data_IF_209635170266
#
_entry.id   IF_209635170266
#
_cell.length_a   1.000
_cell.length_b   1.000
_cell.length_c   1.000
_cell.angle_alpha   90.00
_cell.angle_beta   90.00
_cell.angle_gamma   90.00
#
_symmetry.space_group_name_H-M   'P 1'
#
loop_
_entity.id
_entity.type
_entity.pdbx_description
1 polymer ?
#
# COMPACT_ATOMS: atom_id res chain seq x y z
N UNK A 1 -3.13 10.62 27.07
CA UNK A 1 -1.42 11.07 27.04
C UNK A 1 -1.16 11.55 25.51
N UNK A 2 -0.38 12.01 25.47
CA UNK A 2 0.33 12.41 24.07
C UNK A 2 0.83 10.69 23.31
N UNK A 3 0.63 10.88 22.14
CA UNK A 3 1.30 9.23 21.78
C UNK A 3 2.78 9.74 21.26
N UNK A 4 3.34 10.86 21.96
CA UNK A 4 4.57 10.77 21.72
C UNK A 4 5.33 10.32 22.72
N UNK A 5 4.36 9.77 24.05
CA UNK A 5 4.79 9.13 25.36
C UNK A 5 5.11 7.71 24.81
N UNK A 6 4.66 6.94 23.87
CA UNK A 6 4.77 5.66 23.30
C UNK A 6 6.67 6.00 22.58
N UNK A 7 6.99 6.78 22.57
CA UNK A 7 8.58 6.98 21.67
C UNK A 7 9.18 7.33 23.20
N UNK A 8 10.65 6.57 23.12
CA UNK A 8 11.63 6.51 23.85
C UNK A 8 12.70 7.75 23.55
N UNK A 9 12.54 8.39 22.54
CA UNK A 9 13.26 9.41 21.89
C UNK A 9 12.08 10.61 21.15
N UNK A 10 12.05 11.55 21.01
CA UNK A 10 11.50 12.41 19.76
C UNK A 10 12.24 12.69 18.77
N UNK A 11 11.84 11.74 17.50
CA UNK A 11 12.75 11.75 16.36
C UNK A 11 11.99 12.43 15.47
N UNK A 12 11.31 13.45 15.40
CA UNK A 12 10.39 14.39 14.73
C UNK A 12 11.47 15.27 14.16
N UNK A 13 12.34 15.87 14.74
CA UNK A 13 12.97 16.67 14.76
C UNK A 13 14.01 15.87 13.33
N UNK A 14 14.60 14.73 13.89
CA UNK A 14 15.12 14.33 12.68
C UNK A 14 15.26 14.19 11.64
N UNK A 15 13.37 13.88 11.46
CA UNK A 15 12.64 13.86 10.26
C UNK A 15 12.64 15.43 9.52
N UNK A 16 12.45 16.06 10.16
CA UNK A 16 12.02 17.75 9.85
C UNK A 16 13.21 18.35 9.33
N UNK A 17 14.49 17.66 9.43
CA UNK A 17 16.05 17.87 9.22
C UNK A 17 16.21 17.46 7.92
N UNK A 18 15.60 15.92 7.83
CA UNK A 18 16.01 15.35 6.65
C UNK A 18 16.67 16.20 5.27
N UNK A 19 17.53 15.78 4.50
CA UNK A 19 18.13 16.51 3.34
C UNK A 19 16.80 16.03 2.16
N UNK A 20 16.23 15.02 2.62
CA UNK A 20 15.30 14.39 1.64
C UNK A 20 14.06 15.58 1.89
N UNK A 21 13.49 15.91 0.58
CA UNK A 21 12.33 16.99 0.78
C UNK A 21 11.28 15.84 1.22
N UNK A 22 11.11 14.99 0.35
CA UNK A 22 10.08 13.87 0.35
C UNK A 22 10.05 13.95 2.23
N UNK A 23 10.77 13.49 2.69
CA UNK A 23 10.62 12.84 3.89
C UNK A 23 9.81 14.31 4.69
N UNK A 24 10.89 15.71 4.84
CA UNK A 24 10.11 16.57 5.26
C UNK A 24 8.55 16.66 4.85
N UNK A 25 8.29 16.76 3.92
CA UNK A 25 6.96 16.77 3.07
C UNK A 25 6.06 15.99 4.09
N UNK A 26 5.99 14.57 4.14
CA UNK A 26 5.56 13.52 4.86
C UNK A 26 5.33 13.39 6.27
N UNK A 27 6.49 13.56 6.99
CA UNK A 27 6.79 14.49 8.40
C UNK A 27 5.86 15.52 8.51
N UNK A 28 5.70 16.72 7.88
CA UNK A 28 4.74 17.63 7.99
C UNK A 28 2.97 17.20 7.91
N UNK A 29 2.85 16.15 7.03
CA UNK A 29 1.47 16.21 6.59
C UNK A 29 1.45 15.38 7.54
N UNK A 30 1.94 14.06 8.11
CA UNK A 30 1.09 12.79 8.47
C UNK A 30 1.51 12.77 10.25
N UNK A 31 2.21 13.52 10.83
CA UNK A 31 2.70 13.95 11.70
C UNK A 31 2.34 15.11 12.57
N UNK A 32 2.06 15.83 11.71
CA UNK A 32 1.37 17.17 12.48
C UNK A 32 0.82 17.53 12.31
N UNK A 33 -0.83 18.59 12.73
CA UNK A 33 -1.93 18.87 13.02
C UNK A 33 -1.89 20.16 12.13
N UNK A 34 -1.19 20.43 10.83
CA UNK A 34 -1.28 21.43 9.96
C UNK A 34 -2.76 21.23 9.18
N UNK A 35 -3.06 22.20 8.58
CA UNK A 35 -4.17 22.67 7.83
C UNK A 35 -3.42 22.29 6.27
N UNK A 36 -4.43 21.73 5.49
CA UNK A 36 -3.98 21.89 4.03
C UNK A 36 -3.74 22.64 3.11
N UNK A 37 -3.87 23.95 3.93
CA UNK A 37 -3.25 25.63 3.40
C UNK A 37 -2.49 25.50 3.86
N UNK A 38 -1.48 24.87 5.23
CA UNK A 38 -0.52 25.67 5.88
C UNK A 38 0.72 26.07 4.70
N UNK A 39 1.80 27.08 4.66
CA UNK A 39 2.16 27.43 4.09
C UNK A 39 3.76 26.66 3.73
N UNK A 40 3.66 25.59 5.08
CA UNK A 40 4.99 25.22 5.11
C UNK A 40 4.87 23.79 4.88
N UNK A 41 3.69 23.25 4.90
CA UNK A 41 3.48 22.51 4.15
C UNK A 41 3.57 22.09 2.86
N UNK A 42 2.59 23.45 1.86
CA UNK A 42 2.62 24.01 0.51
C UNK A 42 4.11 23.86 0.21
N UNK A 43 4.99 24.73 1.18
CA UNK A 43 6.29 24.35 0.26
C UNK A 43 6.94 23.25 0.62
N UNK A 44 7.01 22.63 1.18
CA UNK A 44 7.78 21.37 1.66
C UNK A 44 6.93 20.09 -0.05
N UNK A 45 6.17 20.55 0.44
CA UNK A 45 5.28 19.21 -0.56
C UNK A 45 5.57 20.02 -2.50
N UNK A 46 5.90 21.21 -2.44
CA UNK A 46 6.12 21.45 -4.03
C UNK A 46 7.84 21.26 -4.07
N UNK A 47 8.76 21.14 -2.54
CA UNK A 47 10.13 20.84 -2.87
C UNK A 47 10.48 19.48 -2.92
N UNK A 48 9.72 18.70 -2.75
CA UNK A 48 8.83 17.00 -2.58
C UNK A 48 8.85 16.62 -3.87
N UNK A 49 8.14 17.91 -4.94
CA UNK A 49 8.16 17.00 -6.60
C UNK A 49 8.75 17.54 -7.39
N UNK A 50 9.98 18.72 -6.92
CA UNK A 50 10.90 19.32 -7.54
C UNK A 50 12.33 18.81 -7.64
N UNK A 51 12.47 18.11 -6.80
CA UNK A 51 13.97 17.72 -5.82
C UNK A 51 13.81 16.06 -5.50
N UNK A 52 14.77 15.29 -5.44
CA UNK A 52 14.82 14.05 -4.87
C UNK A 52 14.10 13.11 -5.69
N UNK A 53 13.62 11.84 -4.82
CA UNK A 53 13.37 10.61 -5.26
C UNK A 53 11.98 10.88 -6.74
N UNK A 54 10.69 11.71 -5.90
CA UNK A 54 9.55 11.92 -7.05
C UNK A 54 10.35 12.17 -8.42
N UNK A 55 11.22 13.62 -8.28
CA UNK A 55 11.09 13.99 -9.69
C UNK A 55 12.37 12.94 -10.53
N UNK A 56 13.08 12.54 -9.76
CA UNK A 56 13.92 11.66 -10.59
C UNK A 56 13.17 10.27 -10.85
N UNK A 57 11.97 9.71 -10.37
CA UNK A 57 10.80 8.89 -10.55
C UNK A 57 10.17 9.31 -12.19
N UNK A 58 9.71 10.60 -12.06
CA UNK A 58 9.06 11.51 -13.17
C UNK A 58 9.98 11.83 -14.29
N UNK A 59 11.46 11.84 -14.13
CA UNK A 59 12.69 12.01 -14.89
C UNK A 59 12.46 10.87 -15.96
N UNK A 60 12.23 9.24 -15.11
CA UNK A 60 12.29 8.60 -16.23
C UNK A 60 11.25 7.96 -17.16
N UNK A 61 10.08 8.56 -16.85
CA UNK A 61 8.66 8.14 -17.41
C UNK A 61 8.94 8.37 -18.87
N UNK A 62 7.97 7.61 -19.56
CA UNK A 62 8.02 7.85 -21.22
C UNK A 62 6.52 9.36 -21.25
N UNK A 63 6.91 9.73 -22.68
CA UNK A 63 5.95 11.08 -22.94
C UNK A 63 4.76 10.53 -22.64
N UNK A 64 4.22 9.14 -23.57
CA UNK A 64 2.65 8.78 -23.08
C UNK A 64 2.27 8.03 -21.90
N UNK A 65 3.03 8.59 -21.00
CA UNK A 65 2.87 8.18 -19.07
C UNK A 65 3.28 6.62 -18.68
N UNK A 66 4.05 6.26 -19.11
CA UNK A 66 4.48 4.58 -18.59
C UNK A 66 6.01 4.61 -18.33
N UNK A 67 6.41 4.03 -17.61
CA UNK A 67 7.68 3.76 -17.86
C UNK A 67 8.36 2.01 -17.98
N UNK A 68 9.45 2.09 -18.64
CA UNK A 68 10.37 0.86 -19.19
C UNK A 68 9.38 0.74 -20.25
N UNK A 69 8.02 -0.44 -20.41
CA UNK A 69 7.56 -1.10 -21.70
C UNK A 69 6.14 -0.51 -21.52
N UNK A 70 5.30 -0.27 -22.54
CA UNK A 70 4.41 0.11 -22.70
C UNK A 70 3.55 -0.81 -22.39
N UNK A 71 1.69 -0.75 -22.23
CA UNK A 71 1.34 -1.80 -21.35
C UNK A 71 0.82 -1.72 -19.91
N UNK A 72 -0.09 -3.01 -19.52
CA UNK A 72 -0.30 -2.99 -18.01
C UNK A 72 1.13 -2.33 -17.59
N UNK A 73 2.38 -2.67 -17.44
CA UNK A 73 3.32 -1.74 -16.85
C UNK A 73 3.47 -2.67 -15.60
N UNK A 74 3.86 -4.19 -15.61
CA UNK A 74 4.05 -4.89 -14.46
C UNK A 74 5.68 -5.54 -14.62
N UNK A 75 5.53 -5.96 -15.71
CA UNK A 75 7.25 -6.25 -16.17
C UNK A 75 7.74 -5.08 -17.01
N UNK A 76 9.00 -4.51 -16.81
CA UNK A 76 9.99 -5.51 -15.80
C UNK A 76 9.51 -5.09 -14.46
N UNK A 77 9.56 -6.02 -12.87
CA UNK A 77 9.74 -6.03 -11.70
C UNK A 77 10.25 -4.41 -11.36
N UNK A 78 9.78 -3.83 -10.32
CA UNK A 78 10.10 -2.30 -9.40
C UNK A 78 10.95 -1.47 -10.37
N UNK A 79 10.50 -1.42 -11.74
CA UNK A 79 10.79 -0.94 -12.48
C UNK A 79 9.79 0.16 -13.36
N UNK A 80 8.45 -0.98 -14.05
CA UNK A 80 8.05 -0.28 -15.00
C UNK A 80 6.45 0.22 -14.26
N UNK A 81 5.54 0.56 -14.53
CA UNK A 81 4.42 1.59 -14.29
C UNK A 81 3.87 1.39 -13.38
N UNK A 82 3.53 -0.27 -12.95
CA UNK A 82 3.17 -0.52 -11.44
C UNK A 82 4.14 -0.03 -10.66
N UNK A 83 5.25 -0.13 -10.42
CA UNK A 83 5.77 0.04 -9.37
C UNK A 83 6.04 1.54 -9.09
N UNK A 84 6.11 1.92 -10.15
CA UNK A 84 6.64 3.42 -10.32
C UNK A 84 5.61 4.53 -10.17
N UNK A 85 4.10 3.91 -9.71
CA UNK A 85 2.73 4.39 -9.34
C UNK A 85 2.49 3.82 -8.05
N UNK A 86 3.27 2.77 -7.36
CA UNK A 86 3.07 2.36 -5.68
C UNK A 86 4.26 3.29 -5.26
N UNK A 87 5.36 2.91 -6.02
CA UNK A 87 6.02 4.16 -5.11
C UNK A 87 6.11 5.90 -4.68
N UNK A 88 5.79 6.18 -6.03
CA UNK A 88 5.25 7.41 -6.33
C UNK A 88 3.97 7.75 -5.26
N UNK A 89 3.22 6.82 -5.04
CA UNK A 89 2.44 6.89 -3.95
C UNK A 89 2.96 6.83 -2.41
N UNK A 90 3.60 6.31 -1.78
CA UNK A 90 4.57 6.14 -1.26
C UNK A 90 5.18 7.20 -0.59
N UNK A 91 5.49 7.78 -1.50
CA UNK A 91 6.68 9.13 -1.36
C UNK A 91 5.78 10.47 -1.18
N UNK A 92 4.29 10.17 -1.39
CA UNK A 92 3.62 11.45 -1.01
C UNK A 92 3.05 11.93 -2.86
N UNK A 93 3.48 11.75 -3.47
CA UNK A 93 3.63 12.62 -5.14
C UNK A 93 2.08 12.84 -5.02
N UNK A 94 1.74 13.36 -5.80
CA UNK A 94 0.05 14.10 -5.86
C UNK A 94 0.12 14.55 -7.76
N UNK A 95 -1.74 14.21 -7.90
CA UNK A 95 -1.64 15.12 -9.77
C UNK A 95 -2.18 16.07 -9.65
N UNK A 96 -2.02 16.77 -8.13
CA UNK A 96 -1.86 18.15 -8.28
C UNK A 96 -1.23 18.87 -8.49
N UNK A 97 0.15 18.86 -8.21
CA UNK A 97 1.03 19.15 -7.94
C UNK A 97 2.10 18.82 -9.31
N UNK A 98 2.00 17.63 -10.17
CA UNK A 98 2.98 17.21 -11.48
C UNK A 98 1.40 16.67 -11.87
N UNK A 99 1.66 17.45 -13.67
CA UNK A 99 0.13 16.55 -14.60
C UNK A 99 1.04 15.39 -15.58
N UNK A 100 1.78 14.87 -14.94
CA UNK A 100 2.71 13.95 -15.44
C UNK A 100 2.29 12.75 -14.61
N UNK A 101 1.78 13.02 -13.39
CA UNK A 101 1.41 11.75 -12.47
C UNK A 101 -0.25 11.46 -12.94
N UNK A 102 -0.64 12.11 -13.39
CA UNK A 102 -2.12 11.90 -14.00
C UNK A 102 -2.60 11.52 -15.33
N UNK A 103 -0.91 11.68 -16.25
CA UNK A 103 -0.86 11.63 -17.40
C UNK A 103 -0.59 9.82 -16.59
N UNK A 104 0.27 8.97 -16.45
CA UNK A 104 0.49 7.61 -15.77
C UNK A 104 -0.50 7.41 -15.05
N UNK A 105 -1.23 7.60 -14.18
CA UNK A 105 -2.79 7.03 -13.56
C UNK A 105 -3.94 6.95 -14.80
N UNK A 106 -3.92 7.39 -15.59
CA UNK A 106 -4.38 7.72 -16.95
C UNK A 106 -4.49 6.49 -17.99
N UNK A 107 -3.13 6.68 -17.88
CA UNK A 107 -2.32 5.39 -19.39
C UNK A 107 -2.75 4.44 -18.64
N UNK A 108 -1.87 4.00 -17.22
CA UNK A 108 -2.40 2.61 -16.32
C UNK A 108 -3.60 2.50 -16.36
N UNK A 109 -4.65 3.09 -16.08
CA UNK A 109 -6.16 2.39 -16.64
C UNK A 109 -6.80 1.98 -17.49
N UNK A 110 -6.24 2.74 -18.72
CA UNK A 110 -6.25 2.23 -20.31
C UNK A 110 -5.58 0.72 -20.50
N UNK A 111 -5.01 0.82 -19.82
CA UNK A 111 -4.15 -0.42 -20.57
C UNK A 111 -3.99 -1.74 -19.49
N UNK A 112 -4.49 -1.14 -17.87
CA UNK A 112 -4.49 -2.32 -17.06
C UNK A 112 -5.92 -2.87 -16.83
N UNK A 113 -6.89 -2.04 -16.73
CA UNK A 113 -8.02 -2.35 -16.02
C UNK A 113 -9.37 -2.74 -17.13
N UNK A 114 -9.86 -4.02 -17.02
CA UNK A 114 -10.20 -4.86 -17.86
C UNK A 114 -11.87 -4.58 -17.42
N UNK A 115 -13.02 -4.57 -18.57
CA UNK A 115 -14.08 -4.38 -18.69
C UNK A 115 -15.22 -4.53 -17.44
N UNK A 116 -14.52 -5.83 -16.70
CA UNK A 116 -15.46 -6.28 -15.47
C UNK A 116 -14.82 -6.02 -14.02
N UNK A 117 -13.66 -4.59 -13.87
CA UNK A 117 -13.18 -3.59 -12.71
C UNK A 117 -11.94 -4.64 -12.52
N UNK A 118 -10.81 -5.50 -12.75
CA UNK A 118 -9.92 -6.36 -13.18
C UNK A 118 -8.74 -5.48 -13.79
N UNK A 119 -8.39 -5.39 -12.59
CA UNK A 119 -6.73 -4.82 -13.19
C UNK A 119 -5.65 -5.82 -12.88
N UNK A 120 -5.22 -5.88 -13.85
CA UNK A 120 -4.67 -7.29 -14.71
C UNK A 120 -2.74 -6.53 -14.79
N UNK A 121 -2.29 -7.71 -14.64
CA UNK A 121 -0.90 -7.83 -14.95
C UNK A 121 -0.25 -8.11 -16.46
N UNK A 122 -1.03 -9.05 -17.02
CA UNK A 122 -0.86 -9.56 -18.21
C UNK A 122 -0.82 -8.72 -19.32
N UNK A 123 -0.34 -8.77 -20.58
CA UNK A 123 0.22 -7.68 -21.78
C UNK A 123 -1.38 -7.23 -22.15
N UNK A 124 -2.47 -8.43 -22.30
CA UNK A 124 -3.33 -8.22 -23.41
C UNK A 124 -4.61 -8.08 -22.48
N UNK A 125 -4.04 -7.47 -21.15
CA UNK A 125 -5.59 -7.04 -19.83
C UNK A 125 -6.69 -7.86 -19.45
N UNK A 126 -6.01 -9.04 -19.82
CA UNK A 126 -6.77 -10.27 -19.62
C UNK A 126 -7.06 -10.24 -17.64
N UNK A 127 -8.66 -10.54 -17.57
CA UNK A 127 -8.80 -10.41 -16.12
C UNK A 127 -8.21 -11.65 -15.70
N UNK A 128 -7.24 -12.87 -15.95
CA UNK A 128 -6.81 -14.01 -15.15
C UNK A 128 -5.50 -13.19 -14.91
N UNK A 129 -5.07 -11.89 -15.30
CA UNK A 129 -3.78 -11.93 -14.77
C UNK A 129 -3.81 -10.85 -13.55
N UNK A 130 -5.02 -10.82 -12.69
CA UNK A 130 -5.36 -10.18 -11.70
C UNK A 130 -5.06 -11.20 -10.26
N UNK A 131 -4.49 -10.23 -9.11
CA UNK A 131 -4.38 -11.03 -8.01
C UNK A 131 -4.58 -9.85 -6.93
N UNK A 132 -4.93 -10.03 -5.46
CA UNK A 132 -5.26 -9.34 -4.54
C UNK A 132 -4.45 -8.15 -4.37
N UNK A 133 -3.26 -8.88 -4.18
CA UNK A 133 -2.11 -8.10 -4.46
C UNK A 133 -1.78 -6.82 -5.17
N UNK A 134 -2.20 -6.89 -6.53
CA UNK A 134 -1.96 -5.86 -7.28
C UNK A 134 -3.30 -4.81 -7.30
N UNK A 135 -4.22 -5.91 -7.85
CA UNK A 135 -5.40 -4.86 -7.51
C UNK A 135 -5.78 -3.98 -6.10
N UNK A 136 -5.35 -4.56 -4.83
CA UNK A 136 -5.31 -3.66 -3.95
C UNK A 136 -4.26 -2.71 -3.63
N UNK A 137 -2.91 -2.94 -4.39
CA UNK A 137 -2.04 -1.84 -4.44
C UNK A 137 -2.22 -0.76 -5.18
N UNK A 138 -2.60 -1.30 -6.66
CA UNK A 138 -2.70 -0.39 -7.28
C UNK A 138 -4.41 0.81 -7.19
N UNK A 139 -5.14 0.41 -6.34
CA UNK A 139 -6.46 1.03 -6.09
C UNK A 139 -6.11 1.97 -5.06
N UNK A 140 -5.11 1.88 -4.02
CA UNK A 140 -4.47 2.44 -3.09
C UNK A 140 -3.69 3.20 -3.31
N UNK A 141 -2.36 2.94 -4.71
CA UNK A 141 -1.82 4.14 -5.25
C UNK A 141 -2.60 4.96 -5.69
N UNK A 142 -3.41 4.87 -6.64
CA UNK A 142 -4.55 5.49 -7.77
C UNK A 142 -4.85 6.80 -6.45
N UNK A 143 -5.79 6.06 -5.52
CA UNK A 143 -6.58 6.97 -4.43
C UNK A 143 -5.29 8.12 -3.97
N UNK A 144 -4.21 7.68 -3.32
CA UNK A 144 -3.00 8.09 -2.60
C UNK A 144 -2.46 9.33 -3.17
N UNK A 145 -2.57 8.84 -4.62
CA UNK A 145 -1.86 9.47 -5.13
C UNK A 145 -2.65 11.33 -5.84
N UNK A 146 -4.24 11.16 -5.52
CA UNK A 146 -5.13 11.76 -5.17
C UNK A 146 -5.86 11.82 -6.96
N UNK A 147 -6.17 10.74 -7.79
CA UNK A 147 -6.67 10.32 -8.83
C UNK A 147 -7.90 9.72 -8.73
N UNK A 148 -8.55 10.32 -9.06
CA UNK A 148 -10.60 10.28 -9.27
C UNK A 148 -10.83 9.63 -10.80
N UNK A 149 -10.98 8.40 -10.79
CA UNK A 149 -11.57 7.99 -12.11
C UNK A 149 -12.88 7.26 -12.02
N UNK A 150 -13.84 7.65 -12.82
CA UNK A 150 -15.48 6.46 -12.19
C UNK A 150 -15.10 5.24 -13.06
N UNK A 151 -14.07 4.76 -13.33
CA UNK A 151 -13.40 3.57 -13.49
C UNK A 151 -12.92 2.43 -12.49
N UNK A 152 -12.68 3.52 -11.61
CA UNK A 152 -12.55 2.66 -10.03
C UNK A 152 -13.42 2.02 -9.10
N UNK A 153 -14.72 2.44 -9.49
CA UNK A 153 -15.99 2.22 -8.97
C UNK A 153 -16.11 0.90 -9.38
N UNK A 154 -15.98 0.10 -10.26
CA UNK A 154 -15.81 -1.32 -10.87
C UNK A 154 -15.01 -1.98 -10.14
N UNK A 155 -13.72 -1.18 -10.16
CA UNK A 155 -12.60 -2.12 -9.77
C UNK A 155 -12.60 -2.12 -8.30
N UNK A 156 -13.18 -1.53 -7.49
CA UNK A 156 -13.22 -1.22 -5.93
C UNK A 156 -14.67 -2.95 -5.79
N UNK A 157 -15.85 -2.44 -6.62
CA UNK A 157 -16.89 -3.67 -6.94
C UNK A 157 -16.71 -5.25 -6.74
N UNK A 158 -15.57 -4.99 -7.94
CA UNK A 158 -15.01 -6.34 -8.38
C UNK A 158 -14.47 -7.02 -7.48
N UNK A 159 -12.89 -6.07 -6.62
CA UNK A 159 -12.62 -6.61 -5.37
C UNK A 159 -13.18 -6.64 -4.07
N UNK A 160 -14.34 -5.96 -3.49
CA UNK A 160 -14.78 -6.68 -2.70
C UNK A 160 -16.11 -7.46 -2.91
N UNK A 161 -16.65 -8.21 -3.80
CA UNK A 161 -16.74 -9.39 -4.33
C UNK A 161 -15.96 -10.78 -4.06
N UNK A 162 -15.21 -10.21 -5.00
CA UNK A 162 -13.97 -11.36 -4.39
C UNK A 162 -13.46 -12.03 -3.12
N UNK A 163 -13.62 -10.76 -2.27
CA UNK A 163 -13.06 -10.89 -1.00
C UNK A 163 -14.44 -11.93 -0.33
N UNK A 164 -15.74 -11.08 -0.42
CA UNK A 164 -16.30 -11.91 0.10
C UNK A 164 -17.23 -13.08 -0.50
N UNK A 165 -16.97 -13.28 -1.54
CA UNK A 165 -17.76 -14.32 -2.52
C UNK A 165 -19.20 -14.11 -3.17
N UNK A 166 -20.06 -12.55 -2.97
CA UNK A 166 -20.88 -12.03 -2.73
C UNK A 166 -21.13 -11.72 -4.30
N UNK A 167 -22.42 -12.80 -4.91
CA UNK A 167 -22.76 -11.52 -6.26
C UNK A 167 -21.60 -11.99 -7.47
N UNK A 168 -20.73 -12.59 -7.29
CA UNK A 168 -19.88 -13.12 -8.13
C UNK A 168 -19.65 -15.24 -8.26
N UNK A 169 -19.71 -15.38 -9.33
CA UNK A 169 -20.25 -16.79 -10.32
C UNK A 169 -18.62 -17.16 -9.83
N UNK A 170 -18.90 -18.88 -9.65
CA UNK A 170 -17.20 -19.08 -9.48
C UNK A 170 -16.97 -19.58 -10.77
N UNK A 171 -15.43 -19.98 -11.06
CA UNK A 171 -14.34 -19.92 -11.70
C UNK A 171 -15.41 -21.16 -13.25
N UNK A 172 -15.44 -21.82 -12.85
CA UNK A 172 -16.20 -22.80 -14.07
C UNK A 172 -17.25 -22.48 -14.69
N UNK A 173 -18.22 -21.13 -14.15
CA UNK A 173 -19.14 -20.88 -15.04
C UNK A 173 -18.49 -19.76 -15.91
N UNK A 174 -18.35 -20.70 -16.92
CA UNK A 174 -17.81 -19.37 -18.41
C UNK A 174 -18.71 -18.48 -18.89
N UNK A 175 -19.94 -18.47 -18.84
CA UNK A 175 -21.22 -17.74 -19.43
C UNK A 175 -21.66 -16.48 -18.12
N UNK A 176 -21.18 -16.39 -16.81
CA UNK A 176 -21.32 -15.41 -15.87
C UNK A 176 -20.98 -14.32 -16.39
N UNK A 177 -22.01 -13.33 -16.43
CA UNK A 177 -20.75 -12.11 -16.22
C UNK A 177 -19.91 -11.25 -15.07
N UNK A 178 -20.25 -11.48 -13.94
CA UNK A 178 -19.79 -11.75 -13.11
C UNK A 178 -18.71 -12.69 -12.36
N UNK A 179 -17.94 -13.30 -12.16
CA UNK A 179 -17.07 -14.41 -12.28
C UNK A 179 -15.39 -14.37 -11.77
N UNK A 180 -15.10 -15.15 -11.10
CA UNK A 180 -13.64 -15.11 -10.83
C UNK A 180 -12.91 -16.07 -11.79
N UNK A 181 -12.39 -14.59 -12.45
CA UNK A 181 -11.16 -14.88 -13.84
C UNK A 181 -9.86 -15.11 -13.18
N UNK A 182 -9.52 -14.37 -12.47
CA UNK A 182 -7.99 -14.78 -11.94
C UNK A 182 -7.66 -16.10 -10.74
N UNK A 183 -7.24 -16.65 -10.83
CA UNK A 183 -6.57 -17.76 -10.01
C UNK A 183 -6.20 -17.50 -8.94
N UNK A 184 -5.90 -16.03 -8.50
CA UNK A 184 -5.01 -15.50 -7.79
C UNK A 184 -5.71 -14.64 -6.67
N UNK A 185 -7.18 -14.33 -6.77
CA UNK A 185 -8.48 -13.74 -5.97
C UNK A 185 -9.45 -14.99 -6.02
N UNK A 186 -9.58 -14.75 -4.67
CA UNK A 186 -11.29 -15.27 -4.08
C UNK A 186 -11.72 -15.23 -2.93
N UNK A 187 -12.64 -15.49 -2.40
CA UNK A 187 -13.32 -15.54 -1.42
C UNK A 187 -12.38 -15.66 0.03
N UNK A 188 -12.18 -14.87 0.95
CA UNK A 188 -10.97 -14.53 2.23
C UNK A 188 -9.48 -14.74 1.60
N UNK A 189 -9.88 -14.02 0.14
CA UNK A 189 -7.93 -13.95 -0.18
C UNK A 189 -7.45 -14.81 -0.62
N UNK A 190 -8.42 -15.95 -0.71
CA UNK A 190 -8.02 -17.12 -1.85
C UNK A 190 -7.37 -17.17 -3.00
N UNK A 191 -5.53 -17.67 -2.95
CA UNK A 191 -4.95 -17.35 -3.83
C UNK A 191 -4.52 -18.54 -4.25
N UNK A 192 -4.13 -18.58 -5.68
CA UNK A 192 -3.35 -19.46 -6.51
C UNK A 192 -2.04 -19.72 -6.12
N UNK A 193 -1.27 -18.65 -6.06
CA UNK A 193 -0.23 -18.52 -5.79
C UNK A 193 0.21 -18.19 -4.08
N UNK A 194 -0.55 -19.16 -3.23
CA UNK A 194 -0.31 -19.52 -1.74
C UNK A 194 -1.54 -20.77 -1.94
N UNK A 195 -1.26 -21.92 -2.69
CA UNK A 195 -1.96 -23.50 -3.01
C UNK A 195 -3.26 -22.83 -2.67
N UNK A 196 -4.05 -22.24 -3.29
CA UNK A 196 -5.53 -21.53 -2.99
C UNK A 196 -6.03 -21.49 -1.56
N UNK A 197 -5.15 -21.59 -0.54
CA UNK A 197 -5.12 -20.60 0.55
C UNK A 197 -5.16 -19.18 1.10
N UNK A 198 -6.12 -18.25 1.83
CA UNK A 198 -5.79 -17.23 1.71
C UNK A 198 -4.61 -16.71 2.20
N UNK A 199 -4.52 -15.50 1.43
CA UNK A 199 -3.07 -14.62 0.86
C UNK A 199 -2.65 -13.75 2.31
N UNK A 200 -2.14 -13.49 2.86
CA UNK A 200 -2.56 -12.64 4.04
C UNK A 200 -1.41 -11.10 3.14
N UNK A 201 -0.28 -11.19 2.56
CA UNK A 201 -0.16 -10.50 2.00
C UNK A 201 -0.99 -9.80 0.31
N UNK A 202 -2.01 -10.60 0.04
CA UNK A 202 -2.99 -10.02 -0.90
C UNK A 202 -4.09 -9.16 0.24
N UNK A 203 -4.54 -9.85 1.42
CA UNK A 203 -5.59 -8.93 2.36
C UNK A 203 -5.13 -7.54 2.83
N UNK A 204 -3.65 -7.79 3.28
CA UNK A 204 -3.46 -6.09 3.55
C UNK A 204 -3.18 -5.41 2.59
N UNK A 205 -3.11 -5.60 1.31
CA UNK A 205 -3.56 -4.57 0.16
C UNK A 205 -5.07 -4.16 -0.23
N UNK A 206 -5.57 -4.98 0.09
CA UNK A 206 -7.13 -4.95 -0.28
C UNK A 206 -7.91 -3.94 1.22
N UNK A 207 -7.03 -4.60 1.81
CA UNK A 207 -7.47 -3.51 3.00
C UNK A 207 -7.26 -2.19 2.94
N UNK A 208 -6.06 -1.73 2.95
CA UNK A 208 -4.96 -0.87 2.60
C UNK A 208 -6.04 0.17 1.25
N UNK A 209 -6.58 -0.54 0.54
CA UNK A 209 -7.52 -0.14 -0.25
C UNK A 209 -8.91 0.47 -0.20
N UNK A 210 -9.29 -0.06 0.54
CA UNK A 210 -10.49 -0.05 1.22
C UNK A 210 -10.51 1.48 2.29
N UNK A 211 -9.19 1.22 3.37
CA UNK A 211 -8.88 2.48 4.20
C UNK A 211 -8.53 3.79 3.26
N UNK A 212 -8.76 4.01 1.81
CA UNK A 212 -8.69 5.39 1.52
C UNK A 212 -10.13 5.89 1.63
N UNK A 213 -11.11 4.85 0.92
CA UNK A 213 -12.23 5.40 1.29
C UNK A 213 -12.64 5.88 2.11
N UNK A 214 -13.41 7.04 2.30
CA UNK A 214 -14.13 7.66 3.64
C UNK A 214 -15.72 6.83 3.72
N UNK A 215 -16.54 6.39 4.90
CA UNK A 215 -17.26 6.12 5.49
C UNK A 215 -18.58 5.96 4.93
N UNK A 216 -18.74 7.32 4.39
CA UNK A 216 -20.01 7.84 3.12
C UNK A 216 -19.91 7.41 2.00
N UNK A 217 -18.76 7.18 1.80
CA UNK A 217 -17.90 6.35 0.08
C UNK A 217 -17.99 4.50 0.42
N UNK A 218 -18.80 4.02 1.17
CA UNK A 218 -18.42 2.62 1.04
C UNK A 218 -19.55 2.49 1.19
N UNK A 219 -20.27 1.21 0.48
CA UNK A 219 -21.11 0.49 0.51
C UNK A 219 -20.90 -0.60 1.23
N UNK A 220 -22.53 -1.07 1.90
CA UNK A 220 -22.62 -2.15 2.55
C UNK A 220 -21.80 -3.41 2.18
N UNK A 221 -21.48 -3.75 1.14
CA UNK A 221 -20.86 -4.54 0.39
C UNK A 221 -19.38 -3.93 1.09
N UNK A 222 -18.80 -3.65 0.27
CA UNK A 222 -17.42 -2.80 0.70
C UNK A 222 -17.25 -2.90 2.61
N UNK A 223 -18.43 -2.30 3.29
CA UNK A 223 -18.20 -2.58 4.57
C UNK A 223 -18.07 -4.24 4.95
N UNK A 224 -19.20 -4.93 4.51
CA UNK A 224 -19.07 -6.94 4.88
C UNK A 224 -17.34 -7.05 4.49
N UNK A 225 -17.16 -6.82 3.46
CA UNK A 225 -15.52 -7.08 2.51
C UNK A 225 -13.98 -6.41 3.79
N UNK A 226 -14.59 -5.66 4.16
CA UNK A 226 -13.82 -4.97 5.44
C UNK A 226 -13.79 -5.51 6.43
N UNK A 227 -14.96 -5.43 6.86
CA UNK A 227 -15.16 -6.53 8.83
C UNK A 227 -14.37 -8.38 8.19
N UNK A 228 -14.63 -9.15 7.00
CA UNK A 228 -14.26 -10.24 6.70
C UNK A 228 -12.65 -10.06 6.56
N UNK A 229 -11.91 -8.96 6.02
CA UNK A 229 -10.24 -8.85 5.84
C UNK A 229 -9.95 -9.18 7.33
N UNK A 230 -10.80 -7.90 8.28
CA UNK A 230 -10.40 -7.61 9.74
C UNK A 230 -10.05 -9.06 10.57
N UNK A 231 -11.56 -9.67 10.70
CA UNK A 231 -11.61 -10.83 11.21
C UNK A 231 -10.25 -11.98 10.59
N UNK A 232 -9.99 -12.11 9.18
CA UNK A 232 -9.09 -12.80 8.79
C UNK A 232 -7.74 -12.24 9.02
N UNK A 233 -7.43 -11.35 9.63
CA UNK A 233 -6.47 -10.80 10.37
C UNK A 233 -6.58 -10.86 11.94
N UNK A 234 -7.37 -11.18 12.17
CA UNK A 234 -7.54 -11.19 13.74
C UNK A 234 -7.70 -12.88 13.93
N UNK A 235 -7.66 -13.61 13.16
CA UNK A 235 -7.73 -15.03 13.50
C UNK A 235 -6.71 -15.14 14.28
N UNK A 236 -5.58 -15.01 13.64
CA UNK A 236 -4.62 -14.90 15.05
C UNK A 236 -4.28 -13.91 15.45
N UNK A 237 -2.80 -13.56 16.45
CA UNK A 237 -2.05 -12.66 16.87
C UNK A 237 -0.61 -12.33 15.57
N UNK A 238 -1.33 -11.06 15.04
CA UNK A 238 -1.06 -10.52 13.86
C UNK A 238 1.04 -10.62 13.69
N UNK A 239 1.11 -10.78 15.26
CA UNK A 239 2.83 -10.50 15.75
C UNK A 239 3.03 -11.80 15.67
N UNK A 240 2.15 -12.60 15.22
CA UNK A 240 3.08 -14.15 15.41
C UNK A 240 2.97 -14.57 14.02
N UNK A 241 2.30 -13.27 12.92
CA UNK A 241 2.23 -13.97 11.41
C UNK A 241 1.91 -15.28 11.03
N UNK A 242 1.09 -16.36 11.83
CA UNK A 242 1.04 -16.92 11.70
C UNK A 242 -0.47 -17.42 10.84
N UNK A 243 -0.35 -16.93 9.59
CA UNK A 243 -1.27 -17.16 8.74
C UNK A 243 -1.20 -18.15 7.62
N UNK A 244 -2.36 -18.75 7.01
CA UNK A 244 -2.26 -19.83 6.26
C UNK A 244 -0.56 -19.83 4.92
N UNK A 245 -0.01 -20.60 4.82
CA UNK A 245 1.09 -21.27 3.90
C UNK A 245 0.79 -22.14 3.20
N UNK A 246 0.54 -22.27 1.53
CA UNK A 246 0.75 -23.10 0.76
C UNK A 246 1.76 -24.08 0.65
N UNK A 247 3.03 -23.48 1.09
CA UNK A 247 4.63 -23.51 0.29
C UNK A 247 5.38 -23.71 1.28
N UNK A 248 5.23 -23.40 2.83
CA UNK A 248 6.07 -23.61 3.84
C UNK A 248 5.27 -24.02 4.47
N UNK A 249 6.38 -24.50 5.87
CA UNK A 249 6.06 -24.57 7.35
C UNK A 249 5.75 -23.56 8.39
N UNK A 250 6.10 -22.71 8.27
CA UNK A 250 6.25 -21.20 8.79
C UNK A 250 6.20 -19.73 7.91
N UNK A 251 6.12 -18.71 8.74
CA UNK A 251 5.79 -17.38 8.06
C UNK A 251 7.13 -17.05 7.19
N UNK A 252 7.07 -16.30 6.15
CA UNK A 252 7.80 -15.77 5.80
C UNK A 252 8.48 -14.69 6.70
N UNK A 253 9.95 -14.76 6.84
CA UNK A 253 10.91 -13.82 7.84
C UNK A 253 10.68 -12.13 7.00
N UNK A 254 9.95 -12.27 6.34
CA UNK A 254 9.91 -10.64 5.64
C UNK A 254 8.71 -10.25 6.80
N UNK A 255 8.05 -11.27 7.36
CA UNK A 255 6.98 -10.53 8.08
C UNK A 255 7.06 -9.46 9.29
N UNK A 256 8.13 -9.64 9.88
CA UNK A 256 9.13 -8.72 11.17
C UNK A 256 10.20 -7.89 10.53
N UNK A 257 10.30 -7.75 9.12
CA UNK A 257 11.58 -6.75 8.57
C UNK A 257 10.54 -5.93 8.07
N UNK A 258 10.71 -4.51 8.78
CA UNK A 258 10.01 -3.21 8.48
C UNK A 258 11.40 -2.79 7.62
N UNK A 259 10.66 -2.71 5.86
CA UNK A 259 11.38 -2.16 4.61
C UNK A 259 10.03 -0.85 3.88
N UNK A 260 11.61 0.20 3.37
CA UNK A 260 11.06 0.64 2.36
C UNK A 260 11.78 0.75 0.94
N UNK A 261 11.18 0.79 -0.06
CA UNK A 261 9.65 0.96 -0.62
C UNK A 261 9.14 -0.21 -0.23
N UNK A 262 8.19 -0.72 -0.02
CA UNK A 262 7.09 -1.59 0.29
C UNK A 262 6.29 -1.77 -1.06
N UNK A 263 6.06 -2.88 -1.45
CA UNK A 263 5.60 -3.69 -3.00
C UNK A 263 4.41 -4.58 -2.48
N UNK A 264 4.52 -6.03 -3.11
CA UNK A 264 3.38 -6.71 -2.80
C UNK A 264 4.04 -7.85 -1.51
N UNK A 265 5.31 -7.75 -1.13
CA UNK A 265 5.45 -8.50 0.05
C UNK A 265 5.16 -7.20 1.27
N UNK A 266 4.69 -7.88 2.39
CA UNK A 266 3.92 -6.98 3.04
C UNK A 266 4.50 -7.72 4.54
N UNK A 267 5.08 -6.84 5.08
CA UNK A 267 5.24 -6.40 6.91
C UNK A 267 3.93 -6.39 7.58
N UNK A 268 4.65 -6.50 9.07
CA UNK A 268 3.68 -6.34 10.06
C UNK A 268 3.52 -4.56 10.27
N UNK A 269 4.11 -4.03 10.19
CA UNK A 269 4.16 -2.27 10.05
C UNK A 269 3.08 -1.95 8.93
N UNK A 270 2.86 -3.09 7.92
CA UNK A 270 1.90 -2.56 6.95
C UNK A 270 0.10 -3.15 7.26
N UNK A 271 0.53 -4.39 8.04
CA UNK A 271 -0.74 -4.85 8.47
C UNK A 271 -1.46 -3.72 9.66
N UNK A 272 -0.37 -3.38 10.46
CA UNK A 272 -0.80 -2.44 11.34
C UNK A 272 -1.37 -1.08 10.71
N UNK A 273 -0.53 -0.22 9.44
CA UNK A 273 -1.23 0.36 8.76
C UNK A 273 -2.79 0.80 8.47
N UNK A 274 -2.84 -0.72 7.64
CA UNK A 274 -4.25 -1.00 7.12
C UNK A 274 -5.07 -1.05 8.55
N UNK A 275 -5.13 -1.94 9.29
CA UNK A 275 -6.13 -1.58 10.66
C UNK A 275 -6.17 -0.77 11.32
N UNK A 276 -4.90 0.41 11.77
CA UNK A 276 -5.07 1.40 12.17
C UNK A 276 -6.21 2.69 11.33
N UNK A 277 -5.60 2.22 9.99
CA UNK A 277 -6.46 3.22 9.15
C UNK A 277 -8.21 2.97 8.79
N UNK A 278 -8.43 1.73 9.29
CA UNK A 278 -9.65 1.41 9.06
C UNK A 278 -10.21 1.32 10.76
N UNK A 279 -9.62 1.96 11.49
CA UNK A 279 -10.49 2.61 12.84
C UNK A 279 -10.47 1.28 13.91
N UNK A 280 -9.23 0.13 13.63
CA UNK A 280 -8.86 -0.68 14.47
C UNK A 280 -8.14 -0.38 16.05
N UNK A 281 -7.74 0.78 15.61
CA UNK A 281 -6.32 1.06 16.54
C UNK A 281 -6.60 0.85 17.73
N UNK A 282 -7.94 0.62 18.40
CA UNK A 282 -7.70 0.39 20.21
C UNK A 282 -8.63 -0.71 20.14
N UNK A 283 -8.90 -2.06 18.83
CA UNK A 283 -8.17 -3.60 19.06
C UNK A 283 -7.54 -4.15 19.96
N UNK A 284 -8.06 -5.02 21.27
CA UNK A 284 -7.31 -5.32 21.89
C UNK A 284 -6.06 -6.61 21.41
N UNK A 285 -6.68 -7.17 20.28
CA UNK A 285 -6.03 -8.18 19.06
C UNK A 285 -4.66 -7.30 18.59
N UNK A 286 -4.91 -5.79 18.38
CA UNK A 286 -3.65 -5.11 17.80
C UNK A 286 -2.33 -5.40 18.58
N UNK A 287 -2.46 -5.38 20.26
CA UNK A 287 -1.97 -4.78 21.27
C UNK A 287 -0.40 -5.17 20.67
N UNK A 288 0.15 -6.38 20.77
CA UNK A 288 0.86 -7.31 20.64
C UNK A 288 2.17 -6.63 19.20
N UNK A 289 1.19 -6.41 18.56
CA UNK A 289 1.81 -5.68 17.29
C UNK A 289 2.45 -4.11 17.65
N UNK A 290 1.23 -3.73 18.07
CA UNK A 290 1.70 -2.00 18.49
C UNK A 290 3.12 -2.70 19.12
N UNK A 291 3.03 -3.39 20.33
CA UNK A 291 3.97 -3.53 21.27
C UNK A 291 5.10 -3.72 20.42
N UNK A 292 5.59 -5.02 19.71
CA UNK A 292 6.35 -5.20 18.73
C UNK A 292 7.04 -3.88 17.92
N UNK A 293 5.95 -3.21 17.28
CA UNK A 293 6.08 -1.71 16.83
C UNK A 293 7.68 -1.09 17.36
N UNK A 294 6.93 -0.99 18.59
CA UNK A 294 6.93 -0.19 19.69
C UNK A 294 8.79 -0.32 20.51
N UNK A 295 8.96 -1.44 20.38
CA UNK A 295 10.08 -2.43 20.82
C UNK A 295 11.15 -2.50 20.04
N UNK A 296 10.84 -1.92 18.45
CA UNK A 296 11.90 -2.01 17.46
C UNK A 296 12.82 -0.61 17.23
N UNK A 297 12.42 0.65 18.21
CA UNK A 297 13.10 1.85 17.97
C UNK A 297 14.37 1.62 18.42
N UNK A 298 14.96 2.17 17.97
CA UNK A 298 16.25 2.34 18.68
C UNK A 298 16.67 3.46 20.00
N UNK A 299 17.63 3.69 20.41
CA UNK A 299 17.67 4.91 21.66
C UNK A 299 17.10 6.35 21.31
N UNK A 300 17.08 6.60 19.75
CA UNK A 300 16.60 8.13 19.61
C UNK A 300 15.60 7.81 18.91
N UNK A 301 14.56 6.72 18.82
CA UNK A 301 13.30 7.09 18.41
C UNK A 301 12.99 6.68 17.54
N UNK A 302 13.57 5.97 16.46
CA UNK A 302 14.00 5.62 15.03
C UNK A 302 14.19 4.12 14.77
N UNK A 303 13.59 3.74 13.40
CA UNK A 303 13.26 2.60 13.22
C UNK A 303 14.38 2.09 11.90
N UNK A 304 15.34 0.97 12.30
CA UNK A 304 16.21 0.63 11.01
C UNK A 304 15.59 -0.19 9.67
N UNK A 305 16.23 -0.04 8.80
CA UNK A 305 15.91 -0.66 7.86
C UNK A 305 16.10 -1.57 7.52
N UNK A 306 15.52 -2.92 7.28
CA UNK A 306 15.48 -4.65 7.41
C UNK A 306 15.06 -4.81 6.41
N UNK A 307 14.43 -4.23 5.29
CA UNK A 307 14.36 -4.76 3.89
C UNK A 307 14.11 -3.78 3.11
N UNK A 308 14.51 -3.86 1.53
CA UNK A 308 14.84 -2.73 0.66
C UNK A 308 14.88 -3.92 -0.63
N UNK A 309 14.66 -2.67 -1.62
CA UNK A 309 15.28 -3.18 -2.99
C UNK A 309 16.57 -2.64 -3.59
N UNK A 310 17.31 -2.84 -2.95
CA UNK A 310 18.55 -2.18 -3.72
C UNK A 310 19.11 -2.62 -5.10
N UNK A 311 18.92 -1.88 -5.76
CA UNK A 311 19.67 -2.14 -7.23
C UNK A 311 18.06 -3.05 -8.21
N UNK A 312 17.48 -2.86 -7.39
CA UNK A 312 16.00 -3.81 -8.14
C UNK A 312 14.98 -1.88 -8.58
N UNK A 313 15.18 -1.11 -7.85
CA UNK A 313 14.64 -0.18 -8.17
C UNK A 313 15.17 1.25 -8.57
N UNK A 314 14.64 2.11 -8.56
CA UNK A 314 14.99 3.59 -9.51
C UNK A 314 16.29 3.98 -8.46
N UNK A 315 16.58 4.25 -6.99
CA UNK A 315 17.29 4.50 -6.21
C UNK A 315 17.39 4.19 -5.08
N UNK A 316 17.96 3.81 -4.16
CA UNK A 316 18.14 3.33 -3.17
C UNK A 316 17.53 4.33 -1.88
N UNK A 317 16.69 4.12 -0.38
CA UNK A 317 16.40 4.56 0.04
C UNK A 317 17.21 4.40 1.57
N UNK A 318 18.20 3.86 1.45
CA UNK A 318 18.78 4.04 3.02
C UNK A 318 19.42 2.97 2.98
N UNK A 319 20.49 2.53 4.08
CA UNK A 319 21.56 1.37 4.43
C UNK A 319 20.78 0.60 4.80
N UNK A 320 20.80 -1.01 4.43
CA UNK A 320 20.14 -1.73 6.10
C UNK A 320 20.49 -2.00 7.00
N UNK A 321 19.99 -1.64 8.05
CA UNK A 321 20.27 -2.58 9.74
C UNK A 321 20.96 -0.94 10.15
N UNK A 322 20.38 0.27 9.14
CA UNK A 322 20.95 1.85 9.68
C UNK A 322 19.30 2.12 9.79
N UNK A 323 19.21 3.15 10.59
CA UNK A 323 17.92 3.97 10.89
C UNK A 323 17.53 4.78 9.86
N UNK A 324 16.77 4.53 9.44
CA UNK A 324 16.00 5.39 8.11
C UNK A 324 14.78 6.14 8.55
N UNK A 325 14.52 7.37 7.56
CA UNK A 325 13.92 7.82 7.48
C UNK A 325 12.38 7.51 7.10
N UNK A 326 12.21 6.65 6.15
CA UNK A 326 10.74 6.52 5.72
C UNK A 326 10.72 5.29 6.73
N UNK A 327 11.42 4.39 7.03
CA UNK A 327 10.52 3.33 8.11
C UNK A 327 9.99 4.00 9.45
N UNK A 328 11.03 5.06 9.69
CA UNK A 328 10.72 5.75 11.00
C UNK A 328 9.46 6.52 10.69
N UNK A 329 9.09 7.05 9.70
CA UNK A 329 7.68 7.73 8.97
C UNK A 329 6.71 6.29 9.09
N UNK A 330 6.39 5.60 8.76
CA UNK A 330 5.57 4.73 8.73
C UNK A 330 5.35 4.05 10.25
N UNK A 331 6.29 4.24 10.91
CA UNK A 331 6.10 3.59 12.40
C UNK A 331 5.43 4.54 13.17
N UNK A 332 6.04 5.95 13.06
CA UNK A 332 5.42 7.46 13.63
C UNK A 332 3.65 7.42 13.42
N UNK A 333 3.65 7.22 12.06
CA UNK A 333 2.08 7.50 11.46
C UNK A 333 1.22 6.35 12.60
N UNK A 334 1.64 4.96 12.60
CA UNK A 334 1.07 4.15 13.20
C UNK A 334 0.90 4.04 14.31
N UNK A 335 1.64 4.60 15.35
CA UNK A 335 1.53 4.80 16.64
C UNK A 335 1.27 6.23 17.19
N UNK A 336 0.82 7.28 16.31
CA UNK A 336 0.01 8.10 16.47
C UNK A 336 -1.02 8.08 15.87
N UNK A 337 -1.66 7.20 14.91
CA UNK A 337 -3.21 6.75 14.97
C UNK A 337 -3.74 5.85 15.93
N UNK A 338 -2.46 5.19 16.73
CA UNK A 338 -3.17 4.09 17.94
C UNK A 338 -3.03 5.07 19.07
N UNK A 339 -3.58 6.16 19.23
CA UNK A 339 -3.21 6.76 20.63
C UNK A 339 -4.40 7.08 21.05
#
# INVERSE_FOLDING_TARGET
>A
MSWKSQLRSDSLPWLLESENPGVRYLALRDLFDLSPDDKKLKTARKSAHKEGPIAHILSKMDEEGYWQKPGTGYGPKYKSTVWALILLAQLGASVKEDKRIRLACKYYLDHALSPGGQISAMTNNSPSGTADCIQGNMLWSLMALGYNDPRMDSAYEWMVRTVTGEGIAPLKDKHAEVRYFAGKCGPTFACGANNKLPCAWGGVKVLLALSQLTAEKRSELMERAIRHGVEFFFSVDPSTADYPTGYAAKPSGNWWKFGFPVFYVADILQIAEALVALDYAKDLRLTNTLELIRSKQDEAGRWLLEYNYDGKTWMRFGKMKEPNEWVTLRALKVLRSAA
#
